data_IF_651670780775
#
_entry.id   IF_651670780775
#
_cell.length_a   1.000
_cell.length_b   1.000
_cell.length_c   1.000
_cell.angle_alpha   90.00
_cell.angle_beta   90.00
_cell.angle_gamma   90.00
#
_symmetry.space_group_name_H-M   'P 1'
#
loop_
_entity.id
_entity.type
_entity.pdbx_description
1 polymer ?
#
# COMPACT_ATOMS: atom_id res chain seq x y z
N UNK A 1 -10.14 42.49 4.28
CA UNK A 1 -10.49 41.27 4.23
C UNK A 1 -9.28 40.51 4.14
N UNK A 2 -9.19 39.72 5.63
CA UNK A 2 -7.72 38.70 5.54
C UNK A 2 -7.94 37.78 5.07
N UNK A 3 -7.36 37.07 3.22
CA UNK A 3 -7.36 35.96 3.30
C UNK A 3 -6.70 34.83 4.59
N UNK A 4 -7.80 33.67 3.98
CA UNK A 4 -7.63 32.76 4.89
C UNK A 4 -6.73 31.72 4.35
N UNK A 5 -5.28 31.73 4.80
CA UNK A 5 -4.26 30.87 4.60
C UNK A 5 -4.27 29.69 5.63
N UNK A 6 -5.31 29.22 4.74
CA UNK A 6 -5.30 27.31 5.11
C UNK A 6 -4.25 26.47 4.31
N UNK A 7 -3.46 26.48 6.05
CA UNK A 7 -2.54 26.28 6.05
C UNK A 7 -2.61 24.62 5.90
N UNK A 8 -2.90 23.81 4.77
CA UNK A 8 -2.61 22.28 4.67
C UNK A 8 -1.57 21.86 5.48
N UNK A 9 -1.50 21.10 6.46
CA UNK A 9 -1.15 19.90 6.82
C UNK A 9 -0.83 19.29 5.92
N UNK A 10 0.38 18.90 5.44
CA UNK A 10 0.53 17.56 4.29
C UNK A 10 0.65 16.79 5.34
N UNK A 11 -0.28 16.17 5.81
CA UNK A 11 -0.76 14.72 5.88
C UNK A 11 0.54 13.35 5.30
N UNK A 12 1.82 13.49 5.93
CA UNK A 12 2.85 13.01 5.47
C UNK A 12 2.43 11.27 4.82
N UNK A 13 2.21 10.59 4.16
CA UNK A 13 2.34 9.16 4.16
C UNK A 13 3.71 8.00 4.54
N UNK A 14 3.16 7.74 5.73
CA UNK A 14 4.00 6.47 6.10
C UNK A 14 3.51 5.45 6.10
N UNK A 15 4.50 4.67 5.48
CA UNK A 15 4.62 3.06 5.56
C UNK A 15 5.55 2.40 6.58
N UNK A 16 4.75 1.93 7.54
CA UNK A 16 4.70 1.37 9.16
C UNK A 16 5.31 -0.44 8.61
N UNK A 17 6.85 -1.05 8.63
CA UNK A 17 6.23 -2.20 8.72
C UNK A 17 6.60 -2.94 9.96
N UNK A 18 5.66 -4.15 10.52
CA UNK A 18 5.61 -4.62 11.84
C UNK A 18 6.03 -6.31 11.87
N UNK A 19 7.49 -6.32 11.78
CA UNK A 19 7.72 -7.95 12.66
C UNK A 19 6.95 -8.63 13.66
N UNK A 20 6.32 -9.75 13.71
CA UNK A 20 5.59 -10.30 14.80
C UNK A 20 5.51 -11.53 14.81
N UNK A 21 5.38 -12.30 15.97
CA UNK A 21 5.06 -13.43 16.34
C UNK A 21 3.87 -14.17 15.47
N UNK A 22 3.38 -15.01 15.00
CA UNK A 22 2.31 -15.31 13.86
C UNK A 22 1.50 -15.91 14.84
N UNK A 23 0.96 -15.44 15.33
CA UNK A 23 -0.47 -15.79 16.77
C UNK A 23 -1.37 -15.16 16.74
N UNK A 24 -2.62 -15.83 16.96
CA UNK A 24 -3.66 -15.76 17.18
C UNK A 24 -4.32 -14.01 17.82
N UNK A 25 -4.98 -13.28 17.04
CA UNK A 25 -5.19 -12.22 17.23
C UNK A 25 -4.31 -10.61 17.78
N UNK A 26 -2.81 -11.38 17.02
CA UNK A 26 -1.64 -10.12 16.96
C UNK A 26 -2.31 -8.71 15.74
N UNK A 27 -2.39 -9.84 14.60
CA UNK A 27 -3.24 -8.59 13.49
C UNK A 27 -4.31 -7.89 14.24
N UNK A 28 -5.14 -8.28 14.92
CA UNK A 28 -6.33 -7.36 15.58
C UNK A 28 -5.56 -6.48 16.77
N UNK A 29 -4.64 -6.79 17.30
CA UNK A 29 -4.27 -6.08 18.33
C UNK A 29 -3.44 -5.27 17.93
N UNK A 30 -2.98 -5.25 16.49
CA UNK A 30 -1.62 -3.83 15.92
C UNK A 30 -2.63 -2.98 15.02
N UNK A 31 -4.29 -3.60 14.46
CA UNK A 31 -5.01 -2.38 13.95
C UNK A 31 -5.47 -2.22 14.93
N UNK A 32 -6.37 -2.21 15.75
CA UNK A 32 -6.64 -1.54 17.10
C UNK A 32 -6.05 -0.47 17.29
N UNK A 33 -4.77 -0.61 17.64
CA UNK A 33 -3.57 0.32 18.44
C UNK A 33 -3.81 1.44 17.47
N UNK A 34 -3.86 1.41 15.85
CA UNK A 34 -3.63 2.26 15.18
C UNK A 34 -4.78 3.45 15.31
N UNK A 35 -6.27 2.20 15.15
CA UNK A 35 -7.62 3.11 15.31
C UNK A 35 -8.03 3.46 16.19
N UNK A 36 -7.34 2.98 17.32
CA UNK A 36 -7.57 3.74 18.91
C UNK A 36 -7.18 5.06 19.17
N UNK A 37 -5.93 5.56 18.13
CA UNK A 37 -5.45 6.23 17.84
C UNK A 37 -5.87 7.83 16.50
N UNK A 38 -6.65 7.05 16.39
CA UNK A 38 -7.48 8.61 15.09
C UNK A 38 -6.50 8.20 13.68
N UNK A 39 -5.84 7.11 13.70
CA UNK A 39 -5.38 7.38 12.75
C UNK A 39 -6.23 5.83 11.61
N UNK A 40 -6.26 6.43 10.40
CA UNK A 40 -6.89 5.62 9.20
C UNK A 40 -6.36 5.13 8.56
N UNK A 41 -6.18 3.67 8.48
CA UNK A 41 -5.70 2.51 7.49
C UNK A 41 -6.07 2.82 6.32
N UNK A 42 -4.36 3.27 5.10
CA UNK A 42 -5.41 3.36 3.81
C UNK A 42 -5.00 1.68 2.98
N UNK A 43 -3.73 1.41 3.61
CA UNK A 43 -3.60 -0.21 2.94
C UNK A 43 -2.79 -1.23 4.30
N UNK A 44 -3.23 -2.30 4.09
CA UNK A 44 -2.90 -3.72 5.56
C UNK A 44 -2.60 -4.53 4.27
N UNK A 45 -1.45 -5.22 4.50
CA UNK A 45 -0.75 -6.62 3.87
C UNK A 45 -0.35 -6.97 5.08
N UNK A 46 -0.38 -8.53 5.14
CA UNK A 46 0.12 -9.37 5.75
C UNK A 46 0.42 -10.69 5.80
N UNK A 47 1.75 -10.91 5.86
CA UNK A 47 2.09 -12.30 4.99
C UNK A 47 3.20 -12.89 5.70
N UNK A 48 3.83 -14.35 5.79
CA UNK A 48 4.34 -15.37 7.11
C UNK A 48 6.17 -14.41 5.94
N UNK A 49 7.22 -14.23 6.72
CA UNK A 49 8.35 -14.70 6.50
C UNK A 49 9.29 -16.10 6.57
N UNK A 50 9.78 -15.64 5.71
CA UNK A 50 11.28 -17.41 5.42
C UNK A 50 11.31 -17.60 6.95
N UNK A 51 10.99 -16.91 7.94
CA UNK A 51 10.96 -17.62 9.03
C UNK A 51 9.87 -18.12 10.05
N UNK A 52 9.74 -19.45 10.42
CA UNK A 52 8.60 -19.65 10.53
C UNK A 52 8.20 -19.17 11.59
N UNK A 53 6.76 -19.17 11.62
CA UNK A 53 6.46 -18.54 13.40
C UNK A 53 6.47 -17.34 12.95
N UNK A 54 6.78 -16.57 12.20
CA UNK A 54 6.92 -15.36 12.02
C UNK A 54 6.26 -14.33 10.26
N UNK A 55 5.42 -13.44 11.09
CA UNK A 55 4.90 -12.33 9.92
C UNK A 55 5.04 -11.42 10.02
N UNK A 56 5.64 -10.84 8.44
CA UNK A 56 5.10 -9.15 8.41
C UNK A 56 4.11 -8.34 7.97
N UNK A 57 3.58 -7.33 8.68
CA UNK A 57 2.49 -6.87 8.58
C UNK A 57 3.30 -5.33 8.16
N UNK A 58 2.67 -4.99 6.59
CA UNK A 58 3.34 -3.32 6.17
C UNK A 58 1.82 -2.49 6.31
N UNK A 59 1.69 -1.16 6.98
CA UNK A 59 0.53 -0.76 7.00
C UNK A 59 0.83 0.34 6.26
N UNK A 60 -0.06 1.38 5.30
CA UNK A 60 0.48 2.58 5.30
C UNK A 60 -0.63 3.33 5.35
N UNK A 61 -0.33 4.72 5.98
CA UNK A 61 -1.31 5.45 6.65
C UNK A 61 -0.90 6.87 6.37
N UNK A 62 -1.75 7.51 6.61
CA UNK A 62 -1.38 9.06 6.69
C UNK A 62 -1.89 9.50 8.16
N UNK A 63 -0.84 10.69 8.49
CA UNK A 63 -1.41 11.06 9.92
C UNK A 63 0.14 12.10 10.11
N UNK A 64 -0.18 12.58 11.91
CA UNK A 64 0.62 13.33 12.01
C UNK A 64 1.94 12.55 12.78
N UNK A 65 3.16 13.13 12.62
CA UNK A 65 4.38 12.33 12.57
C UNK A 65 4.59 11.79 14.12
N UNK A 66 4.37 13.23 14.93
CA UNK A 66 4.42 13.47 16.20
C UNK A 66 3.54 12.04 17.27
N UNK A 67 1.96 11.52 16.75
CA UNK A 67 0.82 10.82 16.71
C UNK A 67 1.43 9.62 16.23
N UNK A 68 2.39 9.36 14.94
CA UNK A 68 3.26 8.17 14.59
C UNK A 68 4.11 7.80 15.10
N UNK A 69 4.65 8.20 15.52
CA UNK A 69 5.91 8.35 16.87
C UNK A 69 5.67 7.56 18.46
N UNK A 70 4.33 7.95 18.94
CA UNK A 70 3.82 7.36 20.01
C UNK A 70 3.36 6.15 19.47
N UNK A 71 2.54 5.58 18.68
CA UNK A 71 2.16 4.89 18.24
C UNK A 71 3.24 3.50 17.77
N UNK A 72 4.61 4.16 17.41
CA UNK A 72 5.78 2.76 17.46
C UNK A 72 6.08 2.80 18.65
N UNK A 73 6.30 3.90 19.53
CA UNK A 73 6.62 3.14 20.66
C UNK A 73 5.80 1.91 21.88
N UNK A 74 4.27 2.40 21.12
CA UNK A 74 3.17 1.66 22.03
C UNK A 74 3.37 -0.11 21.37
N UNK A 75 3.71 -0.37 19.88
CA UNK A 75 3.85 -1.36 19.06
C UNK A 75 5.29 -2.11 20.04
N UNK A 76 6.09 -1.02 19.45
CA UNK A 76 7.50 -1.76 20.56
C UNK A 76 7.17 -2.69 21.79
N UNK A 77 6.18 -2.14 22.70
CA UNK A 77 5.91 -2.35 24.00
C UNK A 77 4.79 -3.61 24.25
N UNK A 78 4.54 -4.23 22.76
CA UNK A 78 3.58 -5.34 22.51
C UNK A 78 4.65 -7.03 22.42
N UNK A 79 4.18 -7.65 23.33
CA UNK A 79 4.84 -9.08 23.58
C UNK A 79 5.05 -9.85 22.52
N UNK A 80 4.23 -9.80 21.15
CA UNK A 80 4.27 -10.37 20.04
C UNK A 80 4.82 -9.41 18.61
N UNK A 81 5.21 -8.38 19.36
CA UNK A 81 5.83 -7.42 18.32
C UNK A 81 7.53 -7.66 18.45
N UNK A 82 8.29 -8.53 17.51
CA UNK A 82 9.70 -8.63 17.30
C UNK A 82 10.39 -6.94 17.01
N UNK A 83 10.04 -6.43 15.76
CA UNK A 83 10.72 -5.04 14.95
C UNK A 83 9.24 -4.16 14.60
N UNK A 84 9.89 -3.20 14.35
CA UNK A 84 8.95 -2.38 14.08
C UNK A 84 10.20 -1.17 13.44
N UNK A 85 9.42 -0.99 12.11
CA UNK A 85 10.60 0.17 10.90
C UNK A 85 9.13 1.05 10.27
N UNK A 86 9.53 2.12 10.74
CA UNK A 86 8.95 3.41 9.78
C UNK A 86 10.39 3.81 8.59
N UNK A 87 9.38 3.38 7.35
CA UNK A 87 10.22 3.69 6.10
C UNK A 87 9.97 5.30 5.89
N UNK A 88 11.39 6.13 5.90
CA UNK A 88 10.84 7.60 5.71
C UNK A 88 11.81 7.34 4.11
N UNK A 89 11.04 8.89 3.41
CA UNK A 89 11.93 8.55 2.04
C UNK A 89 11.89 7.62 1.13
N UNK A 90 13.58 6.86 0.63
CA UNK A 90 13.88 6.13 0.10
C UNK A 90 14.59 4.85 0.98
N UNK A 91 14.12 5.06 2.06
CA UNK A 91 14.61 3.95 2.87
C UNK A 91 14.32 2.83 2.56
N UNK A 92 13.16 2.66 2.11
CA UNK A 92 12.20 1.35 1.65
C UNK A 92 12.39 0.93 0.52
N UNK A 93 11.73 -0.15 0.12
CA UNK A 93 11.72 -0.26 -1.58
C UNK A 93 10.61 -1.13 -1.26
N UNK A 94 9.66 -0.24 -1.67
CA UNK A 94 7.87 -0.83 -1.68
C UNK A 94 7.48 -0.97 -3.06
N UNK A 95 6.56 -2.03 -2.79
CA UNK A 95 5.73 -2.70 -4.10
C UNK A 95 4.36 -3.12 -3.83
N UNK A 96 3.39 -2.76 -4.70
CA UNK A 96 2.06 -3.41 -4.44
C UNK A 96 1.57 -3.78 -6.29
N UNK A 97 0.75 -4.87 -6.02
CA UNK A 97 0.33 -5.68 -7.33
C UNK A 97 -1.00 -5.23 -6.79
N UNK A 98 -1.74 -4.62 -7.99
CA UNK A 98 -2.95 -4.61 -8.84
C UNK A 98 -3.82 -5.15 -9.63
N UNK A 99 -4.91 -6.05 -9.25
CA UNK A 99 -5.66 -6.37 -10.61
C UNK A 99 -6.71 -5.16 -10.68
N UNK A 100 -7.43 -4.74 -11.92
CA UNK A 100 -8.04 -3.62 -12.41
C UNK A 100 -8.89 -4.44 -13.41
N UNK A 101 -10.06 -4.41 -13.35
CA UNK A 101 -11.17 -4.89 -14.23
C UNK A 101 -12.22 -3.57 -15.14
N UNK A 102 -11.32 -3.43 -16.36
CA UNK A 102 -11.89 -1.67 -17.09
C UNK A 102 -12.62 -2.62 -18.31
N UNK A 103 -13.46 -1.55 -18.49
CA UNK A 103 -14.34 -1.82 -20.00
C UNK A 103 -13.98 -1.49 -21.36
N UNK A 104 -14.01 -2.49 -21.90
CA UNK A 104 -13.09 -2.72 -23.08
C UNK A 104 -14.15 -3.15 -24.57
N UNK A 105 -13.94 -2.17 -25.39
CA UNK A 105 -14.85 -2.65 -26.72
C UNK A 105 -13.79 -2.74 -28.06
N UNK A 106 -14.35 -3.04 -29.08
CA UNK A 106 -13.65 -2.83 -30.07
C UNK A 106 -12.78 -1.90 -30.16
N UNK A 107 -13.27 -0.73 -30.41
CA UNK A 107 -12.77 0.50 -30.46
C UNK A 107 -11.60 1.10 -29.43
N UNK A 108 -11.79 0.60 -27.76
CA UNK A 108 -11.09 1.18 -26.86
C UNK A 108 -10.08 0.19 -26.60
N UNK A 109 -9.92 -1.21 -27.02
CA UNK A 109 -9.43 -2.49 -26.43
C UNK A 109 -7.84 -2.15 -27.30
N UNK A 110 -7.47 -1.55 -27.90
CA UNK A 110 -6.44 -1.46 -28.84
C UNK A 110 -5.49 -0.73 -27.76
N UNK A 111 -6.23 1.05 -27.16
CA UNK A 111 -5.68 1.83 -26.17
C UNK A 111 -5.16 1.63 -25.36
N UNK A 112 -5.99 0.58 -24.50
CA UNK A 112 -5.93 -0.09 -23.19
C UNK A 112 -5.00 -0.85 -22.94
N UNK A 113 -4.35 -1.63 -24.15
CA UNK A 113 -3.25 -2.51 -24.18
C UNK A 113 -2.33 -1.81 -24.45
N UNK A 114 -2.06 -0.65 -25.62
CA UNK A 114 -0.97 0.12 -25.10
C UNK A 114 -0.61 1.15 -23.77
N UNK A 115 -1.53 1.09 -22.94
CA UNK A 115 -1.21 1.35 -21.95
C UNK A 115 -0.53 0.51 -21.12
N UNK A 116 -1.41 -0.54 -21.15
CA UNK A 116 -0.84 -2.09 -20.62
C UNK A 116 0.87 -2.08 -20.99
N UNK A 117 1.30 -1.79 -21.79
CA UNK A 117 2.18 -2.28 -21.95
C UNK A 117 3.62 -0.96 -21.62
N UNK A 118 3.25 -0.15 -21.97
CA UNK A 118 3.71 1.17 -21.22
C UNK A 118 4.41 1.02 -20.05
N UNK A 119 3.33 0.50 -19.08
CA UNK A 119 2.86 0.20 -17.53
C UNK A 119 4.01 -1.03 -17.27
N UNK A 120 4.05 -2.29 -18.65
CA UNK A 120 4.26 -3.29 -18.29
C UNK A 120 3.63 -4.20 -17.33
N UNK A 121 2.57 -3.90 -17.40
CA UNK A 121 1.04 -4.58 -17.06
C UNK A 121 1.11 -5.59 -17.86
N UNK A 122 0.25 -6.47 -17.32
CA UNK A 122 -0.03 -7.99 -18.20
C UNK A 122 -1.76 -8.09 -18.18
N UNK A 123 -1.93 -7.97 -19.13
CA UNK A 123 -3.68 -8.59 -19.34
C UNK A 123 -3.59 -10.15 -18.87
N UNK A 124 -4.54 -10.68 -18.14
CA UNK A 124 -4.78 -11.78 -17.56
C UNK A 124 -6.20 -12.43 -17.78
N UNK A 125 -7.16 -11.62 -18.17
CA UNK A 125 -8.66 -11.92 -18.83
C UNK A 125 -8.90 -11.36 -19.78
N UNK A 126 -9.14 -11.87 -20.50
CA UNK A 126 -10.23 -10.77 -21.81
C UNK A 126 -11.68 -11.52 -22.00
N UNK A 127 -12.53 -10.72 -21.97
CA UNK A 127 -13.56 -10.87 -22.58
C UNK A 127 -14.36 -10.02 -23.38
N UNK A 128 -15.43 -10.10 -24.24
CA UNK A 128 -16.63 -9.39 -25.07
C UNK A 128 -16.18 -7.61 -24.31
N UNK A 129 -16.34 -7.52 -23.29
CA UNK A 129 -16.94 -6.06 -22.60
C UNK A 129 -16.06 -5.83 -21.60
N UNK A 130 -14.90 -6.76 -21.71
CA UNK A 130 -13.92 -6.09 -20.60
C UNK A 130 -12.31 -6.92 -20.36
N UNK A 131 -11.51 -5.83 -20.06
CA UNK A 131 -10.38 -6.85 -19.43
C UNK A 131 -9.87 -7.01 -18.02
N UNK A 132 -9.12 -7.83 -18.13
CA UNK A 132 -8.41 -7.88 -16.35
C UNK A 132 -7.00 -7.56 -16.48
N UNK A 133 -6.32 -6.72 -15.99
CA UNK A 133 -5.18 -6.22 -16.32
C UNK A 133 -4.16 -6.38 -14.58
N UNK A 134 -3.07 -6.99 -14.94
CA UNK A 134 -2.30 -7.15 -13.66
C UNK A 134 -1.11 -6.22 -13.70
N UNK A 135 -0.87 -5.75 -12.55
CA UNK A 135 0.18 -4.36 -12.82
C UNK A 135 0.94 -4.54 -11.50
N UNK A 136 2.07 -4.63 -11.17
CA UNK A 136 3.39 -4.54 -10.31
C UNK A 136 4.04 -3.09 -10.06
N UNK A 137 4.24 -2.23 -9.15
CA UNK A 137 4.70 -1.04 -8.73
C UNK A 137 4.77 -0.10 -7.80
N UNK A 138 5.39 0.95 -7.64
CA UNK A 138 5.04 1.88 -6.40
C UNK A 138 4.27 2.58 -6.47
N UNK A 139 3.65 3.19 -5.55
CA UNK A 139 2.53 4.16 -5.70
C UNK A 139 2.38 5.14 -6.73
N UNK A 140 3.15 5.62 -7.37
CA UNK A 140 3.46 6.81 -8.00
C UNK A 140 2.76 6.32 -9.54
N UNK A 141 3.34 4.71 -9.92
CA UNK A 141 3.42 4.26 -11.19
C UNK A 141 1.99 3.31 -11.31
N UNK A 142 1.54 3.30 -9.99
CA UNK A 142 0.05 2.83 -9.80
C UNK A 142 -1.11 3.58 -10.27
N UNK A 143 -0.78 4.97 -9.40
CA UNK A 143 -1.81 5.97 -9.29
C UNK A 143 -1.58 6.96 -11.06
N UNK A 144 -0.87 6.46 -11.59
CA UNK A 144 -0.74 6.93 -13.21
C UNK A 144 -1.39 6.12 -13.88
N UNK A 145 -0.80 5.05 -13.68
CA UNK A 145 -1.66 3.87 -14.39
C UNK A 145 -3.45 3.73 -14.01
N UNK A 146 -3.55 4.00 -13.10
CA UNK A 146 -5.15 3.82 -12.85
C UNK A 146 -6.07 5.32 -13.62
N UNK A 147 -5.27 6.05 -13.29
CA UNK A 147 -5.62 7.53 -13.48
C UNK A 147 -5.98 7.46 -15.72
N UNK A 148 -4.84 6.84 -15.74
CA UNK A 148 -5.72 6.88 -17.43
C UNK A 148 -5.89 6.11 -17.63
N UNK A 149 -6.38 5.11 -17.10
CA UNK A 149 -7.03 3.76 -17.17
C UNK A 149 -8.79 4.61 -16.82
N UNK A 150 -9.03 5.14 -16.05
CA UNK A 150 -10.22 5.88 -15.34
C UNK A 150 -11.31 6.32 -16.68
N UNK A 151 -10.80 7.03 -17.92
CA UNK A 151 -11.59 7.55 -18.75
C UNK A 151 -12.23 6.27 -19.40
N UNK A 152 -11.88 5.06 -19.28
CA UNK A 152 -12.44 4.02 -20.07
C UNK A 152 -13.45 3.02 -18.90
N UNK A 153 -13.38 3.65 -17.76
CA UNK A 153 -14.67 2.81 -16.77
C UNK A 153 -13.85 1.72 -16.18
N UNK A 154 -13.44 2.17 -15.04
CA UNK A 154 -12.78 1.02 -14.14
C UNK A 154 -14.41 0.39 -13.49
N UNK A 155 -14.49 -0.76 -13.77
CA UNK A 155 -15.51 -1.68 -13.18
C UNK A 155 -15.13 -2.01 -11.77
N UNK A 156 -13.86 -2.92 -11.58
CA UNK A 156 -13.62 -3.10 -9.91
C UNK A 156 -12.21 -3.71 -10.33
N UNK A 157 -11.82 -3.26 -8.90
CA UNK A 157 -10.21 -2.98 -8.31
C UNK A 157 -9.90 -3.72 -7.23
N UNK A 158 -8.99 -4.63 -7.36
CA UNK A 158 -8.19 -5.31 -6.13
C UNK A 158 -6.88 -4.91 -5.96
N UNK A 159 -6.26 -4.78 -4.67
CA UNK A 159 -4.65 -4.54 -4.42
C UNK A 159 -4.28 -4.91 -3.41
N UNK A 160 -3.06 -5.04 -3.21
CA UNK A 160 -2.52 -5.64 -2.28
C UNK A 160 -2.21 -4.84 -1.10
N UNK A 161 -1.81 -2.87 -1.03
CA UNK A 161 -1.57 -2.68 -0.22
C UNK A 161 0.15 -2.67 -0.60
N UNK A 162 0.86 -1.73 -0.34
CA UNK A 162 2.19 -1.59 -0.37
C UNK A 162 2.89 -2.63 0.48
N UNK A 163 3.69 -3.53 0.20
CA UNK A 163 4.78 -4.10 1.11
C UNK A 163 5.93 -3.77 0.64
N UNK A 164 6.85 -3.66 2.01
CA UNK A 164 8.10 -2.95 2.32
C UNK A 164 9.19 -3.62 2.87
N UNK A 165 10.43 -3.66 2.26
CA UNK A 165 11.85 -4.10 2.55
C UNK A 165 12.53 -2.71 3.02
N UNK A 166 13.44 -2.59 3.46
CA UNK A 166 14.44 -1.89 4.32
C UNK A 166 15.65 -2.05 2.42
N UNK A 167 16.01 -0.84 2.28
CA UNK A 167 17.27 -0.85 1.35
C UNK A 167 18.35 -0.95 2.16
N UNK A 168 19.24 -2.60 1.46
CA UNK A 168 20.63 -2.63 1.97
C UNK A 168 20.81 -3.18 3.09
N UNK A 169 22.03 -3.85 3.43
CA UNK A 169 21.61 -4.43 4.62
C UNK A 169 22.08 -3.30 5.76
N UNK A 170 21.57 -4.05 6.69
CA UNK A 170 22.11 -3.04 7.97
C UNK A 170 23.65 -4.09 8.71
N UNK A 171 24.70 -3.30 8.69
CA UNK A 171 25.58 -3.98 9.51
C UNK A 171 25.20 -3.52 10.97
N UNK A 172 24.80 -4.36 11.47
CA UNK A 172 24.83 -4.67 12.93
C UNK A 172 25.76 -4.03 14.07
#
# INVERSE_FOLDING_TARGET
>A
VPSTTQTALFLMRHIISVLVENKFGVLARIAGLFSGRGFNIDTLNVGPTHEDGRSRITVSLNGDEKALDQCIKQLDKLIDVIKVENFIGDEGVGRELVLVKVEANSKTRAEITQICDVFRGKIIDVSTASLIIEVTGNENKIRAFLGLLDSFGVKELARTGTVSLRRGMRDD
#
